data_IF_640710616594
#
_entry.id   IF_640710616594
#
_cell.length_a   1.000
_cell.length_b   1.000
_cell.length_c   1.000
_cell.angle_alpha   90.00
_cell.angle_beta   90.00
_cell.angle_gamma   90.00
#
_symmetry.space_group_name_H-M   'P 1'
#
loop_
_entity.id
_entity.type
_entity.pdbx_description
1 polymer ?
#
# COMPACT_ATOMS: atom_id res chain seq x y z
N UNK A 1 -16.57 -14.73 -13.84
CA UNK A 1 -15.58 -13.84 -13.10
C UNK A 1 -16.20 -14.39 -11.63
N UNK A 2 -15.33 -14.75 -10.72
CA UNK A 2 -15.38 -14.44 -9.54
C UNK A 2 -14.55 -13.62 -8.91
N UNK A 3 -15.30 -12.17 -8.25
CA UNK A 3 -14.77 -11.20 -7.79
C UNK A 3 -14.99 -11.00 -6.30
N UNK A 4 -14.30 -10.85 -6.02
CA UNK A 4 -14.19 -9.86 -4.34
C UNK A 4 -13.93 -8.58 -4.29
N UNK A 5 -15.19 -8.27 -3.05
CA UNK A 5 -15.54 -6.94 -3.48
C UNK A 5 -15.24 -6.24 -1.76
N UNK A 6 -14.08 -5.46 -1.67
CA UNK A 6 -14.44 -4.37 -0.29
C UNK A 6 -14.04 -3.05 -0.63
N UNK A 7 -14.68 -2.51 0.80
CA UNK A 7 -14.19 -1.43 0.78
C UNK A 7 -13.92 -0.95 2.67
N UNK A 8 -12.95 -0.39 2.91
CA UNK A 8 -12.97 0.45 4.58
C UNK A 8 -14.09 0.62 5.44
N UNK A 9 -14.67 1.87 4.32
CA UNK A 9 -15.22 2.91 4.53
C UNK A 9 -17.09 2.44 4.25
N UNK A 10 -18.06 3.03 5.44
CA UNK A 10 -19.15 2.94 4.80
C UNK A 10 -19.79 3.92 4.30
N UNK A 11 -19.79 4.54 3.27
CA UNK A 11 -20.60 5.94 3.17
C UNK A 11 -21.46 5.98 1.76
N UNK A 12 -22.13 6.61 1.19
CA UNK A 12 -22.99 6.81 0.17
C UNK A 12 -22.43 6.64 -0.87
N UNK A 13 -21.10 6.98 -1.33
CA UNK A 13 -20.64 6.69 -2.28
C UNK A 13 -20.01 5.39 -2.82
N UNK A 14 -19.57 4.45 -1.86
CA UNK A 14 -19.35 3.37 -1.47
C UNK A 14 -20.43 2.49 -2.20
N UNK A 15 -21.87 3.14 -1.42
CA UNK A 15 -22.62 2.53 -1.67
C UNK A 15 -22.87 2.26 -3.38
N UNK A 16 -23.21 3.27 -3.75
CA UNK A 16 -22.97 4.13 -4.95
C UNK A 16 -22.42 3.47 -6.25
N UNK A 17 -21.30 3.42 -5.52
CA UNK A 17 -20.66 2.03 -6.47
C UNK A 17 -20.35 0.56 -6.31
N UNK A 18 -20.70 0.26 -5.22
CA UNK A 18 -21.05 -1.23 -5.07
C UNK A 18 -22.60 -1.84 -5.99
N UNK A 19 -23.19 -1.07 -5.94
CA UNK A 19 -24.61 -1.40 -6.09
C UNK A 19 -24.60 -1.49 -8.22
N UNK A 20 -24.07 0.09 -8.36
CA UNK A 20 -23.43 0.11 -9.94
C UNK A 20 -22.90 -1.11 -10.24
N UNK A 21 -21.56 -1.78 -9.46
CA UNK A 21 -21.27 -2.99 -9.82
C UNK A 21 -22.09 -3.92 -10.05
N UNK A 22 -22.91 -4.45 -9.00
CA UNK A 22 -24.01 -5.54 -8.68
C UNK A 22 -24.91 -5.48 -10.00
N UNK A 23 -25.51 -4.60 -10.37
CA UNK A 23 -26.55 -3.96 -11.46
C UNK A 23 -26.48 -3.80 -12.79
N UNK A 24 -25.07 -4.15 -12.81
CA UNK A 24 -24.20 -3.68 -14.11
C UNK A 24 -25.09 -4.62 -15.45
N UNK A 25 -24.67 -4.76 -16.34
CA UNK A 25 -25.64 -5.34 -17.74
C UNK A 25 -24.66 -6.48 -17.95
N UNK A 26 -23.15 -6.74 -17.35
CA UNK A 26 -22.01 -7.48 -17.43
C UNK A 26 -22.13 -8.26 -16.37
N UNK A 27 -22.61 -8.08 -15.18
CA UNK A 27 -22.44 -8.96 -14.38
C UNK A 27 -22.85 -10.12 -14.24
N UNK A 28 -24.13 -10.29 -15.08
CA UNK A 28 -24.82 -11.79 -14.92
C UNK A 28 -23.62 -12.79 -15.23
N UNK A 29 -22.63 -12.50 -15.48
CA UNK A 29 -22.17 -13.54 -16.12
C UNK A 29 -20.48 -14.07 -14.62
N UNK A 30 -20.80 -13.18 -13.90
CA UNK A 30 -19.82 -13.20 -12.93
C UNK A 30 -20.60 -13.45 -11.25
N UNK A 31 -19.97 -13.82 -10.16
CA UNK A 31 -19.86 -14.43 -8.92
C UNK A 31 -19.45 -13.56 -8.11
N UNK A 32 -19.90 -12.34 -7.43
CA UNK A 32 -19.68 -11.26 -6.10
C UNK A 32 -19.79 -11.92 -4.59
N UNK A 33 -17.99 -11.81 -4.57
CA UNK A 33 -18.13 -11.77 -3.04
C UNK A 33 -17.86 -10.84 -2.38
N UNK A 34 -18.54 -10.32 -1.67
CA UNK A 34 -18.63 -8.72 -0.78
C UNK A 34 -17.46 -9.22 0.76
N UNK A 35 -17.35 -8.44 1.03
CA UNK A 35 -16.78 -8.58 2.53
C UNK A 35 -17.85 -8.06 3.70
N UNK A 36 -17.59 -8.70 4.46
CA UNK A 36 -19.03 -8.76 5.63
C UNK A 36 -19.78 -7.29 6.07
N UNK A 37 -18.35 -6.52 6.45
CA UNK A 37 -18.77 -5.37 6.54
C UNK A 37 -20.01 -4.29 5.80
N UNK A 38 -19.52 -4.80 4.43
CA UNK A 38 -20.58 -4.25 3.45
C UNK A 38 -21.76 -4.70 3.62
N UNK A 39 -21.86 -5.23 4.21
CA UNK A 39 -23.54 -5.94 4.39
C UNK A 39 -24.67 -4.90 4.70
N UNK A 40 -23.73 -3.96 5.71
CA UNK A 40 -24.71 -2.70 5.96
C UNK A 40 -25.05 -1.77 5.31
N UNK A 41 -24.49 -1.47 4.01
CA UNK A 41 -24.79 -0.78 2.20
C UNK A 41 -26.54 -1.39 2.37
N UNK A 42 -27.14 -0.36 1.43
CA UNK A 42 -28.55 -0.70 1.24
C UNK A 42 -28.61 -1.09 -0.19
N UNK A 43 -28.47 -2.24 -0.68
CA UNK A 43 -28.30 -2.95 -1.95
C UNK A 43 -29.33 -3.50 -2.17
N UNK A 44 -29.57 -3.15 -3.44
CA UNK A 44 -30.90 -3.88 -4.30
C UNK A 44 -30.40 -4.82 -4.90
N UNK A 45 -29.84 -5.41 -4.46
CA UNK A 45 -29.34 -7.52 -5.23
C UNK A 45 -29.01 -8.31 -4.59
N UNK A 46 -29.58 -9.35 -4.83
CA UNK A 46 -29.82 -10.79 -3.99
C UNK A 46 -28.33 -11.29 -4.67
N UNK A 47 -27.80 -11.07 -5.28
CA UNK A 47 -26.79 -12.25 -6.31
C UNK A 47 -25.43 -12.12 -5.84
N UNK A 48 -25.33 -12.44 -4.35
CA UNK A 48 -23.60 -12.45 -3.76
C UNK A 48 -23.80 -13.12 -2.70
N UNK A 49 -22.31 -13.48 -2.63
CA UNK A 49 -21.57 -14.00 -1.21
C UNK A 49 -20.79 -13.28 -0.31
N UNK A 50 -20.90 -13.43 0.81
CA UNK A 50 -19.87 -13.03 1.74
C UNK A 50 -18.60 -13.62 2.15
N UNK A 51 -17.44 -12.79 2.32
CA UNK A 51 -16.29 -13.09 2.37
C UNK A 51 -15.62 -12.14 4.04
N UNK A 52 -14.96 -12.83 4.94
CA UNK A 52 -14.58 -12.05 6.20
C UNK A 52 -13.29 -11.85 6.07
N UNK A 53 -12.16 -12.72 5.74
CA UNK A 53 -11.05 -12.93 5.83
C UNK A 53 -10.15 -13.66 4.67
N UNK A 54 -8.75 -13.71 4.72
CA UNK A 54 -8.05 -13.79 4.02
C UNK A 54 -8.28 -15.27 3.33
N UNK A 55 -8.78 -16.05 4.52
CA UNK A 55 -8.97 -17.55 4.37
C UNK A 55 -10.33 -18.13 3.35
N UNK A 56 -11.11 -17.06 3.31
CA UNK A 56 -12.12 -17.44 2.04
C UNK A 56 -11.99 -16.66 1.24
N UNK A 57 -10.59 -16.54 0.52
CA UNK A 57 -9.77 -16.41 -0.95
C UNK A 57 -9.18 -17.40 -1.19
N UNK A 58 -8.97 -18.23 -2.57
CA UNK A 58 -8.35 -18.94 -3.27
C UNK A 58 -7.85 -18.54 -4.33
N UNK A 59 -7.09 -19.35 -5.25
CA UNK A 59 -6.91 -19.23 -6.65
C UNK A 59 -7.99 -18.98 -7.69
N UNK A 60 -9.13 -19.64 -6.92
CA UNK A 60 -10.20 -19.40 -8.32
C UNK A 60 -10.94 -18.16 -8.36
N UNK A 61 -10.49 -17.12 -7.78
CA UNK A 61 -10.52 -15.71 -8.15
C UNK A 61 -9.99 -15.24 -9.05
N UNK A 62 -11.02 -14.49 -9.90
CA UNK A 62 -10.36 -14.00 -11.49
C UNK A 62 -9.76 -12.37 -10.90
N UNK A 63 -10.84 -11.75 -9.83
CA UNK A 63 -10.27 -10.47 -9.66
C UNK A 63 -10.58 -9.66 -8.09
N UNK A 64 -10.10 -8.59 -7.79
CA UNK A 64 -10.65 -8.29 -6.25
C UNK A 64 -10.62 -6.71 -6.38
N UNK A 65 -11.49 -6.46 -6.43
CA UNK A 65 -12.33 -4.57 -6.28
C UNK A 65 -12.31 -4.36 -5.13
N UNK A 66 -11.12 -3.22 -4.79
CA UNK A 66 -11.22 -2.16 -3.50
C UNK A 66 -12.12 -0.72 -4.13
N UNK A 67 -13.28 -0.42 -3.40
CA UNK A 67 -13.43 0.60 -3.33
C UNK A 67 -13.47 1.65 -1.92
N UNK A 68 -12.66 2.65 -2.78
CA UNK A 68 -11.82 3.74 -1.64
C UNK A 68 -10.48 4.43 -2.29
N UNK A 69 -10.15 5.27 -1.62
CA UNK A 69 -8.80 5.38 -1.55
C UNK A 69 -7.46 4.87 -1.64
N UNK A 70 -6.21 5.07 -1.73
CA UNK A 70 -5.19 4.46 -1.87
C UNK A 70 -4.81 3.87 -0.53
N UNK A 71 -5.57 4.30 1.19
CA UNK A 71 -5.50 3.69 2.13
C UNK A 71 -6.50 2.22 2.50
N UNK A 72 -7.60 1.93 1.42
CA UNK A 72 -8.39 1.21 1.06
C UNK A 72 -7.95 0.03 0.32
N UNK A 73 -6.86 0.87 -0.74
CA UNK A 73 -6.12 -0.52 -1.25
C UNK A 73 -5.28 -0.93 -0.57
N UNK A 74 -4.36 -0.49 -0.11
CA UNK A 74 -3.20 -0.36 0.60
C UNK A 74 -4.08 -2.33 2.10
N UNK A 75 -4.84 -1.41 2.15
CA UNK A 75 -5.92 -3.02 3.50
C UNK A 75 -5.74 -4.25 2.90
N UNK A 76 -6.71 -3.98 1.09
CA UNK A 76 -6.96 -4.71 0.16
C UNK A 76 -5.92 -6.53 0.05
N UNK A 77 -4.34 -6.04 0.06
CA UNK A 77 -3.25 -6.52 0.31
C UNK A 77 -3.34 -7.94 1.09
N UNK A 78 -4.11 -7.62 2.19
CA UNK A 78 -4.20 -8.20 3.58
C UNK A 78 -5.22 -9.51 2.98
N UNK A 79 -6.08 -9.21 2.35
CA UNK A 79 -7.12 -10.39 2.11
C UNK A 79 -6.39 -11.37 0.93
N UNK A 80 -5.57 -10.46 -0.02
CA UNK A 80 -5.17 -11.00 -1.53
C UNK A 80 -3.82 -11.63 -1.32
N UNK A 81 -2.92 -11.41 -0.28
CA UNK A 81 -1.90 -11.75 -0.14
C UNK A 81 -0.66 -12.76 -1.24
N UNK A 82 -0.41 -14.09 -1.55
CA UNK A 82 0.28 -14.58 -2.38
C UNK A 82 -0.35 -15.15 -3.72
N UNK A 83 -1.77 -14.52 -3.16
CA UNK A 83 -2.63 -15.56 -4.78
C UNK A 83 -2.58 -14.89 -6.35
N UNK A 84 -1.79 -14.11 -6.13
CA UNK A 84 -1.87 -13.69 -7.54
C UNK A 84 -3.04 -12.81 -8.10
N UNK A 85 -3.75 -12.62 -7.18
CA UNK A 85 -5.36 -12.10 -7.97
C UNK A 85 -4.91 -10.62 -8.25
N UNK A 86 -5.53 -10.30 -9.25
CA UNK A 86 -4.99 -8.88 -9.87
C UNK A 86 -6.15 -7.89 -8.81
N UNK A 87 -5.51 -6.94 -7.83
CA UNK A 87 -6.91 -5.75 -7.27
C UNK A 87 -6.70 -4.54 -8.16
N UNK A 88 -7.91 -4.50 -8.60
CA UNK A 88 -8.62 -3.08 -9.01
C UNK A 88 -8.98 -2.09 -7.96
N UNK A 89 -8.59 -0.67 -8.27
CA UNK A 89 -9.16 0.47 -6.63
C UNK A 89 -10.42 1.10 -7.68
N UNK A 90 -11.36 1.38 -7.29
CA UNK A 90 -12.14 2.47 -7.59
C UNK A 90 -12.03 3.61 -6.96
N UNK A 91 -11.89 4.65 -6.77
CA UNK A 91 -11.92 6.07 -6.01
C UNK A 91 -13.05 6.61 -6.27
N UNK A 92 -13.90 6.99 -4.66
CA UNK A 92 -14.51 7.30 -4.50
C UNK A 92 -14.44 8.69 -4.13
N UNK A 93 -13.51 8.96 -4.13
CA UNK A 93 -12.52 10.69 -3.24
C UNK A 93 -11.63 11.34 -3.75
N UNK A 94 -10.86 12.04 -3.87
CA UNK A 94 -9.48 12.25 -4.53
C UNK A 94 -8.91 11.56 -5.34
N UNK A 95 -8.60 11.11 -6.82
CA UNK A 95 -7.63 10.77 -7.41
C UNK A 95 -6.18 9.89 -6.55
N UNK A 96 -6.09 8.31 -6.51
CA UNK A 96 -4.89 8.23 -6.32
C UNK A 96 -3.81 7.87 -6.69
N UNK A 97 -2.56 7.07 -5.77
CA UNK A 97 -1.68 6.31 -6.59
C UNK A 97 -2.60 4.68 -7.16
N UNK A 98 -3.01 4.38 -6.30
CA UNK A 98 -3.13 2.79 -6.42
C UNK A 98 -4.47 2.59 -7.07
N UNK A 99 -5.82 3.50 -6.28
CA UNK A 99 -6.90 3.43 -6.58
C UNK A 99 -7.08 4.99 -7.86
N UNK A 100 -7.07 4.05 -9.13
CA UNK A 100 -6.81 5.07 -9.90
C UNK A 100 -7.73 5.04 -11.44
N UNK A 101 -8.94 4.22 -10.76
CA UNK A 101 -10.25 4.34 -11.95
C UNK A 101 -11.30 5.22 -10.91
N UNK A 102 -11.67 6.73 -11.65
CA UNK A 102 -12.63 7.55 -11.44
C UNK A 102 -14.00 7.26 -11.58
N UNK A 103 -15.03 7.30 -10.54
CA UNK A 103 -16.82 7.15 -9.84
C UNK A 103 -17.11 8.14 -11.80
N UNK A 104 -16.30 9.60 -12.11
CA UNK A 104 -17.11 9.79 -13.25
C UNK A 104 -17.39 9.30 -14.19
N UNK A 105 -16.32 7.99 -14.93
CA UNK A 105 -15.88 7.34 -15.41
C UNK A 105 -16.45 5.70 -15.38
N UNK A 106 -17.37 5.69 -14.26
CA UNK A 106 -17.24 4.31 -13.63
C UNK A 106 -18.49 2.97 -15.00
N UNK A 107 -19.08 3.56 -15.28
CA UNK A 107 -20.07 2.52 -16.64
C UNK A 107 -18.79 2.19 -17.30
N UNK A 108 -18.66 2.77 -17.95
CA UNK A 108 -17.38 2.32 -18.99
C UNK A 108 -16.32 1.75 -18.26
N UNK A 109 -15.96 1.90 -17.15
CA UNK A 109 -14.41 1.36 -16.94
C UNK A 109 -15.27 -0.12 -16.00
N UNK A 110 -16.18 -0.46 -15.27
CA UNK A 110 -16.92 -1.79 -15.27
C UNK A 110 -16.82 -2.19 -16.34
N UNK A 111 -17.59 -1.92 -18.02
CA UNK A 111 -17.48 -2.59 -18.61
C UNK A 111 -16.61 -3.25 -18.99
N UNK A 112 -15.25 -2.42 -19.34
CA UNK A 112 -13.86 -3.18 -19.14
C UNK A 112 -13.03 -4.54 -18.28
N UNK A 113 -13.80 -3.78 -16.93
CA UNK A 113 -13.31 -4.49 -15.91
C UNK A 113 -13.93 -5.87 -16.04
N UNK A 114 -15.72 -6.09 -16.08
CA UNK A 114 -16.10 -7.17 -15.96
C UNK A 114 -16.14 -7.92 -17.17
N UNK A 115 -15.50 -7.71 -18.46
CA UNK A 115 -14.73 -8.50 -19.62
C UNK A 115 -13.28 -8.49 -19.34
N UNK A 116 -13.01 -8.28 -18.36
CA UNK A 116 -11.27 -8.91 -18.67
C UNK A 116 -9.72 -7.47 -19.34
N UNK A 117 -10.62 -6.03 -19.65
CA UNK A 117 -9.93 -5.74 -20.26
C UNK A 117 -9.08 -4.94 -19.48
N UNK A 118 -7.82 -5.52 -18.78
CA UNK A 118 -7.48 -4.30 -18.40
C UNK A 118 -5.99 -4.71 -17.97
N UNK A 119 -4.90 -4.18 -17.54
CA UNK A 119 -3.44 -4.39 -17.90
C UNK A 119 -3.21 -4.98 -16.53
N UNK A 120 -2.33 -5.86 -15.93
CA UNK A 120 -1.85 -6.28 -15.20
C UNK A 120 -0.35 -5.74 -14.77
N UNK A 121 0.21 -5.23 -13.56
CA UNK A 121 1.51 -4.73 -12.98
C UNK A 121 1.74 -5.06 -11.82
N UNK A 122 2.89 -6.01 -12.06
CA UNK A 122 3.60 -6.30 -10.79
C UNK A 122 4.35 -5.15 -9.70
N UNK A 123 3.96 -5.56 -8.23
CA UNK A 123 4.35 -4.50 -7.34
C UNK A 123 4.88 -5.14 -6.66
N UNK A 124 6.59 -4.69 -6.10
CA UNK A 124 7.10 -5.38 -4.75
C UNK A 124 6.59 -4.93 -3.79
N UNK A 125 6.79 -5.64 -2.86
CA UNK A 125 6.73 -5.93 -1.46
C UNK A 125 7.89 -5.83 -0.47
N UNK A 126 7.55 -5.20 0.83
CA UNK A 126 8.47 -5.20 1.55
C UNK A 126 7.95 -6.18 2.48
N UNK A 127 9.06 -6.69 3.09
CA UNK A 127 8.85 -7.86 4.30
C UNK A 127 9.77 -7.68 5.32
N UNK A 128 8.85 -7.58 6.60
CA UNK A 128 9.47 -7.14 8.33
C UNK A 128 9.33 -8.57 9.13
N UNK A 129 10.59 -8.41 9.81
CA UNK A 129 10.38 -9.26 10.72
C UNK A 129 11.61 -8.78 11.94
N UNK A 130 11.49 -9.17 13.43
CA UNK A 130 12.34 -8.56 14.24
C UNK A 130 12.68 -9.67 15.16
N UNK A 131 13.97 -9.82 15.86
CA UNK A 131 14.62 -10.41 16.59
C UNK A 131 13.39 -11.32 17.77
N UNK A 132 12.92 -10.49 17.94
CA UNK A 132 11.82 -11.12 19.28
C UNK A 132 10.73 -11.31 19.27
N UNK A 133 10.14 -11.53 17.59
CA UNK A 133 8.86 -11.96 16.96
C UNK A 133 7.97 -10.55 17.97
N UNK A 134 8.25 -9.05 18.13
CA UNK A 134 7.11 -8.37 18.64
C UNK A 134 6.37 -8.12 17.22
N UNK A 135 6.26 -8.25 15.92
CA UNK A 135 4.84 -8.83 15.09
C UNK A 135 4.33 -9.98 15.48
N UNK A 136 3.08 -9.79 15.95
CA UNK A 136 2.16 -10.70 16.31
C UNK A 136 2.14 -12.22 14.92
N UNK A 137 2.09 -12.82 15.13
CA UNK A 137 2.22 -14.27 14.24
C UNK A 137 1.17 -14.24 13.05
N UNK A 138 -0.10 -13.46 13.51
CA UNK A 138 -1.28 -13.70 12.78
C UNK A 138 -1.20 -12.58 11.76
N UNK A 139 -0.08 -11.69 12.44
CA UNK A 139 0.05 -10.36 11.47
C UNK A 139 0.11 -10.59 9.95
N UNK A 140 -0.34 -9.46 8.88
CA UNK A 140 0.37 -9.64 7.72
C UNK A 140 1.55 -9.17 7.68
N UNK A 141 2.61 -9.17 8.17
CA UNK A 141 4.61 -8.28 7.56
C UNK A 141 4.70 -7.52 6.81
N UNK A 142 3.99 -7.67 6.00
CA UNK A 142 4.16 -6.70 4.52
C UNK A 142 3.98 -5.43 4.20
N UNK A 143 4.42 -4.31 3.51
CA UNK A 143 3.99 -3.29 2.92
C UNK A 143 4.46 -2.99 1.82
N UNK A 144 2.93 -2.28 1.07
CA UNK A 144 3.18 -2.08 -0.32
C UNK A 144 3.99 -1.11 -0.18
N UNK A 145 3.64 -0.14 0.48
CA UNK A 145 4.48 1.88 0.40
C UNK A 145 5.75 1.34 1.24
N UNK A 146 5.86 1.44 2.41
CA UNK A 146 6.82 1.46 3.37
C UNK A 146 6.69 1.07 4.94
N UNK A 147 7.96 0.72 5.19
CA UNK A 147 8.07 0.24 6.63
C UNK A 147 8.69 1.07 7.08
N UNK A 148 8.52 1.99 8.67
CA UNK A 148 9.03 3.50 9.14
C UNK A 148 9.63 2.77 10.62
N UNK A 149 10.67 3.00 10.76
CA UNK A 149 10.46 3.17 12.47
C UNK A 149 10.79 4.75 12.95
N UNK A 150 10.03 5.09 14.20
CA UNK A 150 9.56 6.59 14.30
C UNK A 150 9.46 6.54 16.11
N UNK A 151 10.20 7.79 16.37
CA UNK A 151 10.19 8.09 17.78
C UNK A 151 8.85 8.02 18.42
N UNK A 152 8.28 7.48 19.62
CA UNK A 152 7.12 7.14 20.49
C UNK A 152 6.61 8.33 20.76
N UNK A 153 7.66 9.35 21.55
CA UNK A 153 7.30 10.38 22.20
C UNK A 153 7.74 11.75 21.57
N UNK A 154 7.13 13.03 21.83
CA UNK A 154 7.77 13.83 21.08
C UNK A 154 8.84 14.89 21.46
N UNK A 155 9.59 14.57 22.55
CA UNK A 155 10.27 15.16 23.48
C UNK A 155 11.60 15.00 22.79
N UNK A 156 12.26 13.69 22.18
CA UNK A 156 13.70 13.72 21.89
C UNK A 156 13.75 12.75 20.72
N UNK A 157 14.84 13.12 19.35
CA UNK A 157 15.22 12.53 18.53
C UNK A 157 15.10 11.32 19.12
N UNK A 158 15.23 9.93 18.36
CA UNK A 158 15.89 8.66 17.73
C UNK A 158 17.42 8.37 16.88
N UNK A 159 17.97 7.52 18.15
CA UNK A 159 19.32 7.08 16.69
C UNK A 159 18.99 5.86 15.96
N UNK A 160 18.57 6.08 14.51
CA UNK A 160 18.55 4.69 13.92
C UNK A 160 19.68 4.41 13.44
N UNK A 161 20.56 2.88 13.97
CA UNK A 161 21.22 2.46 13.22
C UNK A 161 21.11 1.62 12.13
N UNK A 162 21.67 2.00 11.11
CA UNK A 162 21.13 1.05 10.11
C UNK A 162 22.52 0.37 9.55
N UNK A 163 22.24 -0.84 9.04
CA UNK A 163 23.07 -1.76 8.17
C UNK A 163 22.56 -2.54 7.22
N UNK A 164 23.17 -2.51 6.04
CA UNK A 164 23.13 -2.95 4.44
C UNK A 164 24.06 -4.29 4.57
N UNK A 165 23.44 -5.08 3.88
CA UNK A 165 23.95 -6.46 4.08
C UNK A 165 25.20 -6.87 4.64
N UNK A 166 24.53 -7.03 6.13
CA UNK A 166 25.65 -6.33 7.26
C UNK A 166 26.14 -5.68 7.32
N UNK A 167 27.02 -4.70 6.72
CA UNK A 167 27.65 -4.00 6.75
C UNK A 167 27.37 -2.43 7.17
N UNK A 168 27.95 -1.68 8.38
CA UNK A 168 27.18 -0.52 9.07
C UNK A 168 27.40 0.27 7.78
N UNK A 169 25.92 0.96 7.60
CA UNK A 169 26.14 2.31 7.06
C UNK A 169 26.21 3.63 7.31
N UNK A 170 24.93 3.90 8.35
CA UNK A 170 24.98 5.13 9.06
C UNK A 170 24.38 5.04 10.56
N UNK A 171 24.15 6.04 11.26
CA UNK A 171 23.20 6.36 12.27
C UNK A 171 22.65 7.36 12.30
N UNK A 172 20.99 7.14 12.18
CA UNK A 172 20.38 8.43 11.36
C UNK A 172 19.94 9.05 12.90
N UNK A 173 20.35 10.48 13.53
CA UNK A 173 20.03 10.86 14.54
C UNK A 173 18.56 12.16 14.39
N UNK A 174 17.29 11.77 14.26
CA UNK A 174 16.05 11.96 13.31
C UNK A 174 14.88 11.58 14.38
N UNK A 175 14.01 11.99 13.67
CA UNK A 175 12.69 11.76 14.21
C UNK A 175 12.31 10.01 13.71
N UNK A 176 13.08 9.87 13.16
CA UNK A 176 12.72 8.26 12.51
C UNK A 176 13.72 7.90 10.88
N UNK A 177 12.83 6.90 10.31
CA UNK A 177 13.22 6.62 9.32
C UNK A 177 12.42 5.39 8.35
N UNK A 178 12.63 5.85 7.10
CA UNK A 178 11.35 5.34 6.15
C UNK A 178 12.42 4.20 5.69
N UNK A 179 11.64 2.99 5.02
CA UNK A 179 12.65 2.01 4.25
C UNK A 179 11.01 1.91 3.18
N UNK A 180 10.99 2.72 2.06
CA UNK A 180 9.92 2.79 1.32
C UNK A 180 10.50 1.44 -0.53
N UNK A 181 9.12 1.36 -0.72
CA UNK A 181 8.95 0.49 -2.35
C UNK A 181 9.00 1.58 -3.36
N UNK A 182 9.20 1.31 -4.35
CA UNK A 182 9.11 2.13 -5.48
C UNK A 182 7.66 2.79 -5.17
N UNK A 183 6.58 1.94 -5.39
CA UNK A 183 5.20 2.29 -5.17
C UNK A 183 5.09 3.16 -3.72
N UNK A 184 5.85 3.24 -2.73
CA UNK A 184 5.46 4.20 -1.52
C UNK A 184 6.06 5.33 -1.89
N UNK A 185 7.33 5.41 -2.58
CA UNK A 185 7.92 6.52 -3.39
C UNK A 185 6.99 7.72 -2.91
N UNK A 186 5.66 7.58 -3.45
CA UNK A 186 4.60 9.41 -3.50
C UNK A 186 3.84 8.89 -2.69
N UNK A 187 4.00 8.34 -1.25
CA UNK A 187 3.44 8.19 0.31
C UNK A 187 4.82 9.03 1.19
N UNK A 188 4.33 8.51 2.34
CA UNK A 188 4.86 9.05 3.14
C UNK A 188 7.15 9.29 3.02
N UNK A 189 7.18 8.52 2.35
CA UNK A 189 8.70 8.86 1.62
C UNK A 189 9.02 10.39 1.33
N UNK A 190 8.10 10.52 0.44
CA UNK A 190 8.24 11.99 -0.66
C UNK A 190 7.83 13.09 0.32
N UNK A 191 6.81 13.31 1.61
CA UNK A 191 6.53 14.23 2.31
C UNK A 191 7.90 14.46 3.26
N UNK A 192 9.26 13.56 3.63
CA UNK A 192 10.10 13.37 3.56
C UNK A 192 11.12 13.55 2.91
N UNK A 193 11.16 14.18 1.78
CA UNK A 193 11.79 14.71 0.60
C UNK A 193 12.77 13.59 -0.13
N UNK A 194 12.25 12.42 0.00
CA UNK A 194 12.51 11.25 -0.53
C UNK A 194 12.45 11.43 -2.05
N UNK A 195 13.15 10.88 -3.00
CA UNK A 195 13.01 10.91 -4.66
C UNK A 195 11.55 9.78 -4.95
N UNK A 196 11.16 10.53 -6.11
CA UNK A 196 10.24 9.41 -6.70
C UNK A 196 10.95 8.80 -7.56
N UNK A 197 10.60 7.55 -7.46
CA UNK A 197 10.77 6.42 -8.06
C UNK A 197 9.78 5.49 -9.39
N UNK A 198 10.33 5.20 -10.28
CA UNK A 198 9.17 4.61 -11.04
C UNK A 198 8.53 3.53 -10.24
N UNK A 199 7.50 2.81 -10.23
CA UNK A 199 6.77 1.73 -9.74
C UNK A 199 7.35 0.30 -10.20
N UNK A 200 7.63 0.54 -11.53
CA UNK A 200 8.30 -0.67 -11.67
C UNK A 200 10.14 -1.13 -11.51
N UNK A 201 10.61 -0.22 -10.78
CA UNK A 201 11.88 -0.24 -10.40
C UNK A 201 12.38 -1.00 -9.75
N UNK A 202 13.36 -2.06 -9.63
CA UNK A 202 13.96 -3.05 -8.66
C UNK A 202 14.76 -2.06 -7.60
N UNK A 203 14.00 -1.64 -6.86
CA UNK A 203 15.25 -0.20 -5.96
C UNK A 203 14.41 -0.14 -4.76
N UNK A 204 14.79 -0.19 -3.56
CA UNK A 204 14.21 0.40 -1.93
C UNK A 204 15.01 2.11 -2.00
N UNK A 205 14.30 2.20 -1.40
CA UNK A 205 14.58 4.20 -0.58
C UNK A 205 14.48 4.18 0.62
N UNK A 206 15.82 4.77 1.72
CA UNK A 206 15.73 4.81 2.90
C UNK A 206 15.53 6.18 3.33
N UNK A 207 14.58 6.85 3.86
CA UNK A 207 14.50 8.54 3.58
C UNK A 207 14.26 8.39 5.33
N UNK A 208 15.20 9.20 5.93
CA UNK A 208 15.52 9.82 7.43
C UNK A 208 14.31 10.73 7.70
N UNK A 209 13.07 10.84 8.41
CA UNK A 209 12.28 11.83 8.63
C UNK A 209 13.25 12.93 10.11
N UNK A 210 13.32 13.91 9.36
CA UNK A 210 13.77 15.32 10.20
C UNK A 210 15.09 15.14 10.55
N UNK A 211 15.79 14.79 9.76
CA UNK A 211 17.52 14.23 10.12
C UNK A 211 18.18 15.44 10.92
N UNK A 212 18.87 15.44 11.96
CA UNK A 212 19.81 16.07 12.89
C UNK A 212 21.20 15.98 11.94
N UNK A 213 21.19 15.65 11.45
CA UNK A 213 22.86 15.30 10.53
C UNK A 213 22.53 16.00 9.55
N UNK A 214 23.07 16.93 8.91
CA UNK A 214 23.02 18.12 7.85
C UNK A 214 23.74 17.13 6.65
N UNK A 215 24.13 16.00 6.69
CA UNK A 215 24.78 15.35 5.74
C UNK A 215 23.52 14.02 5.43
N UNK A 216 22.89 14.19 5.59
CA UNK A 216 21.61 12.73 5.56
C UNK A 216 21.11 13.09 4.47
N UNK A 217 20.72 12.02 3.77
CA UNK A 217 20.24 11.94 2.63
C UNK A 217 19.39 11.09 1.97
N UNK A 218 18.19 11.03 1.71
CA UNK A 218 17.74 9.82 0.79
C UNK A 218 18.60 8.79 -0.02
N UNK A 219 18.52 7.35 0.51
CA UNK A 219 19.48 6.59 -0.41
C UNK A 219 19.05 5.49 -0.70
N UNK A 220 18.88 5.56 -2.39
CA UNK A 220 18.76 4.51 -3.40
C UNK A 220 19.86 3.22 -3.54
N UNK A 221 18.71 2.03 -2.79
CA UNK A 221 19.90 0.87 -2.99
C UNK A 221 18.92 -0.43 -3.97
N UNK A 222 18.86 -1.02 -4.32
CA UNK A 222 19.11 -2.36 -4.74
C UNK A 222 17.69 -2.88 -4.19
N UNK A 223 16.81 -3.60 -4.52
CA UNK A 223 15.47 -4.46 -3.62
C UNK A 223 16.06 -5.72 -3.15
N UNK A 224 17.17 -6.26 -3.68
CA UNK A 224 18.00 -7.26 -3.25
C UNK A 224 19.00 -7.50 -1.70
N UNK A 225 18.88 -5.97 -1.29
CA UNK A 225 19.52 -5.78 -0.22
C UNK A 225 18.81 -5.70 0.36
N UNK A 226 19.58 -6.83 2.14
CA UNK A 226 19.10 -7.14 3.31
C UNK A 226 19.56 -5.75 4.16
N UNK A 227 18.22 -4.93 4.91
CA UNK A 227 18.31 -3.78 5.71
C UNK A 227 18.42 -4.62 7.10
N UNK A 228 19.35 -3.93 7.86
CA UNK A 228 19.26 -4.27 9.53
C UNK A 228 19.23 -2.89 10.12
N UNK A 229 18.47 -2.98 10.91
CA UNK A 229 17.68 -1.56 12.16
C UNK A 229 18.09 -1.89 13.18
N UNK A 230 18.31 -1.09 14.19
CA UNK A 230 18.05 -0.89 15.58
C UNK A 230 18.03 0.14 15.99
N UNK A 231 17.04 0.78 16.85
CA UNK A 231 16.89 2.24 17.44
C UNK A 231 17.31 1.97 19.10
N UNK A 232 18.07 3.15 19.69
CA UNK A 232 18.48 3.95 20.59
C UNK A 232 17.62 5.06 20.55
N UNK A 233 17.68 5.27 22.27
CA UNK A 233 16.78 6.98 22.21
C UNK A 233 16.89 6.79 23.93
N UNK A 234 16.26 8.08 24.33
CA UNK A 234 15.53 8.53 25.77
C UNK A 234 14.73 7.09 26.79
N UNK A 235 13.99 6.99 25.34
CA UNK A 235 12.39 6.20 25.93
C UNK A 235 12.94 4.88 25.61
N UNK A 236 12.32 3.78 26.44
CA UNK A 236 12.98 2.19 26.29
C UNK A 236 11.67 1.46 24.80
N UNK A 237 11.20 2.35 23.91
CA UNK A 237 10.14 2.08 23.11
C UNK A 237 10.21 3.16 21.83
N UNK A 238 10.17 2.19 20.64
CA UNK A 238 9.79 3.21 19.60
C UNK A 238 8.75 2.66 18.74
N UNK A 239 8.00 3.40 18.11
CA UNK A 239 6.95 2.82 16.90
C UNK A 239 7.53 1.89 15.73
N UNK A 240 7.38 1.35 15.05
CA UNK A 240 7.39 0.23 13.99
C UNK A 240 6.23 0.37 13.93
N UNK A 241 5.45 1.27 11.66
CA UNK A 241 5.01 1.18 10.99
C UNK A 241 4.97 0.04 9.56
N UNK A 242 4.21 -0.53 9.59
CA UNK A 242 3.77 -1.26 8.62
C UNK A 242 2.65 -0.70 7.52
N UNK A 243 3.05 -0.50 6.37
CA UNK A 243 1.88 0.61 5.98
C UNK A 243 1.23 1.52 6.99
N UNK A 244 -0.37 1.10 7.38
CA UNK A 244 -1.20 1.82 8.12
C UNK A 244 -1.16 0.90 9.36
N UNK A 245 -0.39 -0.11 9.87
CA UNK A 245 -0.07 -0.84 11.26
C UNK A 245 0.65 -0.47 11.89
N UNK A 246 0.36 -0.10 13.12
CA UNK A 246 1.63 0.51 14.04
C UNK A 246 1.74 -0.43 15.46
N UNK A 247 3.13 -0.66 15.52
CA UNK A 247 3.86 -1.38 16.14
C UNK A 247 4.23 -0.92 17.71
N UNK A 248 4.14 -1.51 18.70
CA UNK A 248 5.27 -0.76 19.80
C UNK A 248 6.21 -1.89 19.69
N UNK A 249 7.35 -1.05 20.17
CA UNK A 249 8.60 -1.83 20.28
C UNK A 249 9.52 -1.79 20.78
N UNK A 250 10.37 -2.39 21.86
CA UNK A 250 11.44 -2.10 22.54
C UNK A 250 12.65 -2.09 21.70
N UNK A 251 13.56 -0.39 22.16
CA UNK A 251 14.49 -0.01 21.71
C UNK A 251 15.82 -1.08 21.91
N UNK A 252 16.79 -1.44 21.11
CA UNK A 252 17.57 -1.92 20.82
C UNK A 252 17.37 -3.55 20.33
N UNK A 253 15.80 -4.13 20.08
CA UNK A 253 15.76 -4.82 19.18
C UNK A 253 15.99 -4.78 17.88
N UNK A 254 16.58 -5.65 17.45
CA UNK A 254 16.48 -5.82 15.77
C UNK A 254 15.48 -5.76 14.63
N UNK A 255 15.79 -5.20 13.61
CA UNK A 255 14.06 -5.24 12.93
C UNK A 255 15.20 -5.57 11.83
N UNK A 256 14.51 -6.50 10.47
CA UNK A 256 15.19 -7.03 9.42
C UNK A 256 14.18 -6.72 8.33
N UNK A 257 14.54 -6.08 7.34
CA UNK A 257 13.23 -5.70 6.38
C UNK A 257 14.13 -6.09 5.15
N UNK A 258 13.39 -6.62 4.25
CA UNK A 258 14.09 -7.63 2.66
C UNK A 258 12.84 -7.16 1.73
N UNK A 259 13.01 -7.60 0.56
CA UNK A 259 12.01 -7.34 -0.36
C UNK A 259 11.03 -8.90 0.02
N UNK A 260 10.14 -8.54 0.06
CA UNK A 260 8.82 -10.06 -0.25
C UNK A 260 9.20 -10.99 -1.37
N UNK A 261 8.63 -12.47 -1.31
CA UNK A 261 9.06 -13.21 -2.21
C UNK A 261 8.10 -13.28 -3.43
N UNK A 262 7.33 -12.59 -2.63
CA UNK A 262 5.68 -12.12 -3.91
C UNK A 262 5.62 -10.83 -4.03
N UNK A 263 4.21 -10.56 -5.37
CA UNK A 263 4.65 -9.06 -5.94
C UNK A 263 3.22 -9.36 -5.64
N UNK A 264 2.79 -8.65 -5.59
CA UNK A 264 0.58 -8.13 -5.47
C UNK A 264 0.98 -7.42 -7.37
N UNK A 265 -0.23 -8.15 -7.68
CA UNK A 265 -1.05 -7.25 -8.94
C UNK A 265 -1.84 -6.56 -9.01
N UNK A 266 -1.14 -4.93 -9.48
CA UNK A 266 -2.36 -3.74 -9.35
C UNK A 266 -3.02 -4.17 -11.21
N UNK A 267 -4.36 -4.29 -11.09
CA UNK A 267 -4.98 -3.89 -12.56
C UNK A 267 -5.40 -3.04 -12.79
N UNK A 268 -5.06 -2.10 -13.99
CA UNK A 268 -5.03 -0.74 -14.25
C UNK A 268 -6.45 -1.00 -16.16
N UNK A 269 -6.91 0.05 -16.17
CA UNK A 269 -7.77 0.41 -17.07
C UNK A 269 -7.01 1.86 -17.86
N UNK A 270 -7.24 1.49 -19.25
CA UNK A 270 -7.33 2.64 -19.97
C UNK A 270 -5.80 2.73 -20.01
N UNK A 271 -4.80 2.17 -20.30
CA UNK A 271 -3.55 2.49 -20.49
C UNK A 271 -2.95 3.70 -19.60
N UNK A 272 -3.14 3.36 -17.99
CA UNK A 272 -2.94 3.81 -16.94
C UNK A 272 -1.12 4.40 -16.88
N UNK A 273 -1.12 5.64 -16.83
CA UNK A 273 0.09 5.81 -17.13
C UNK A 273 0.84 6.94 -15.76
N UNK A 274 1.67 6.47 -15.15
CA UNK A 274 2.08 6.83 -13.45
C UNK A 274 2.57 8.14 -13.56
N UNK A 275 3.67 8.76 -14.81
CA UNK A 275 3.81 9.93 -15.06
C UNK A 275 3.22 10.60 -15.42
N UNK A 276 1.48 10.44 -16.09
CA UNK A 276 0.28 11.44 -15.87
C UNK A 276 0.03 11.50 -14.73
N UNK A 277 -0.76 10.74 -13.75
CA UNK A 277 -0.69 10.42 -12.38
C UNK A 277 -0.20 11.33 -11.83
N UNK A 278 1.27 11.50 -11.61
CA UNK A 278 2.63 11.83 -11.33
C UNK A 278 2.41 13.59 -11.48
N UNK A 279 1.90 13.76 -12.60
CA UNK A 279 1.92 15.31 -13.33
C UNK A 279 0.86 16.10 -12.30
N UNK A 280 -0.04 15.47 -12.54
CA UNK A 280 -1.96 16.04 -12.53
C UNK A 280 -1.88 16.11 -10.95
N UNK A 281 -0.79 15.08 -10.21
CA UNK A 281 -1.22 15.20 -8.52
C UNK A 281 -0.20 16.02 -8.02
N UNK A 282 0.94 16.14 -8.29
CA UNK A 282 2.06 16.83 -8.01
C UNK A 282 2.33 18.54 -8.80
N UNK A 283 1.14 19.01 -10.09
CA UNK A 283 0.85 19.97 -10.53
C UNK A 283 2.35 20.15 -11.30
N UNK A 284 3.21 19.69 -11.57
CA UNK A 284 4.19 19.65 -12.47
C UNK A 284 3.98 20.34 -14.00
N UNK A 285 4.79 21.03 -13.91
CA UNK A 285 4.71 22.19 -15.37
C UNK A 285 2.69 22.93 -15.39
N UNK A 286 2.06 22.96 -14.19
CA UNK A 286 1.15 24.07 -14.05
C UNK A 286 1.31 25.09 -13.49
N UNK A 287 2.77 25.53 -13.21
CA UNK A 287 3.24 26.95 -13.16
C UNK A 287 2.39 28.10 -14.32
N UNK A 288 2.09 29.04 -13.36
CA UNK A 288 1.27 30.08 -14.22
C UNK A 288 2.17 31.06 -15.21
N UNK A 289 3.42 30.58 -14.96
CA UNK A 289 4.56 31.51 -15.33
C UNK A 289 5.07 31.27 -16.92
N UNK A 290 4.67 29.68 -17.07
CA UNK A 290 4.75 29.48 -18.20
C UNK A 290 3.40 29.07 -19.23
#
# INVERSE_FOLDING_TARGET
MKIAIFSQDINQDVENVLQSILVHEEASNCNFFIHDNLRQCEINANNFSLFENHENLNESFDLFISIGGDGTFLRSIEFVRNLNLPIIGINTGRLGFLATTKKENLEKSLTKILKKKFSVEKRSLLKVFTENNCIPMDSFPYALNEISVVRKDTTSMINVKTSLDGTYVNSYWSDGLIVSTPTGSTGYSLSCGGPVISPTSNSIVLTPISPHNLNARPLVISDSTKIEISVSGREDFHLLSIDAKIYTVKNETKIYVEKSDFDIQVANINNYNFYKTLKDKLLWGKDKRN
#
